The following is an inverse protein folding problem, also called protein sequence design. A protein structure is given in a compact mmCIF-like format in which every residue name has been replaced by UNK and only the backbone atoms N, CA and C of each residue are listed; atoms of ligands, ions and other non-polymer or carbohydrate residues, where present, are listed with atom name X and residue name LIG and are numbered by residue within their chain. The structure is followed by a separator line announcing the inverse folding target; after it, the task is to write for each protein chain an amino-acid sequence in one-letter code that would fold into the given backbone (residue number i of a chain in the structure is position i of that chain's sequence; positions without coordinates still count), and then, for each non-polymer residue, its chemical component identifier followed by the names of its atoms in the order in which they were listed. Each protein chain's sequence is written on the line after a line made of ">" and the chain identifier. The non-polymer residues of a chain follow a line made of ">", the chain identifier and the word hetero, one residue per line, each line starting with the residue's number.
data_IF_397301700114
#
_entry.id   IF_397301700114
#
_cell.length_a   1.000
_cell.length_b   1.000
_cell.length_c   1.000
_cell.angle_alpha   90.00
_cell.angle_beta   90.00
_cell.angle_gamma   90.00
#
_symmetry.space_group_name_H-M   'P 1'
#
loop_
_entity.id
_entity.type
_entity.pdbx_description
1 polymer ?
#
# COMPACT_ATOMS: atom_id res chain seq x y z
N UNK A 1 -8.11 11.49 16.75
CA UNK A 1 -8.73 11.28 15.77
C UNK A 1 -8.83 10.26 15.01
N UNK A 2 -8.14 8.85 15.46
CA UNK A 2 -8.01 7.84 14.85
C UNK A 2 -9.86 7.29 15.03
N UNK A 3 -9.91 7.20 16.25
CA UNK A 3 -11.21 6.55 16.80
C UNK A 3 -12.67 6.95 15.95
N UNK A 4 -12.84 8.57 15.87
CA UNK A 4 -13.83 9.26 15.22
C UNK A 4 -14.02 8.18 13.76
N UNK A 5 -12.86 8.19 12.98
CA UNK A 5 -13.25 7.51 11.53
C UNK A 5 -13.82 5.91 11.64
N UNK A 6 -13.22 5.48 12.43
CA UNK A 6 -13.51 3.66 12.66
C UNK A 6 -14.75 3.83 13.58
N UNK A 7 -15.79 4.26 13.95
CA UNK A 7 -16.66 4.27 14.64
C UNK A 7 -17.61 4.94 13.54
N UNK A 8 -17.64 5.61 12.84
CA UNK A 8 -18.29 6.16 11.77
C UNK A 8 -18.83 5.19 10.74
N UNK A 9 -17.64 4.41 9.97
CA UNK A 9 -18.02 3.18 9.20
C UNK A 9 -18.61 1.97 10.09
N UNK A 10 -18.72 1.70 11.00
CA UNK A 10 -19.63 0.44 11.40
C UNK A 10 -20.75 0.73 11.67
N UNK A 11 -21.37 2.23 11.83
CA UNK A 11 -22.80 2.31 11.81
C UNK A 11 -23.77 2.26 10.22
N UNK A 12 -22.44 2.62 8.98
CA UNK A 12 -23.09 2.51 7.97
C UNK A 12 -23.48 1.07 7.68
N UNK A 13 -23.28 0.09 7.75
CA UNK A 13 -23.08 -0.99 7.74
C UNK A 13 -25.09 -1.88 7.93
N UNK A 14 -25.24 -0.69 8.50
CA UNK A 14 -26.98 -0.95 9.37
C UNK A 14 -27.84 -0.46 8.28
N UNK A 15 -28.14 0.62 7.47
CA UNK A 15 -28.87 1.48 6.45
C UNK A 15 -29.19 0.64 5.29
N UNK A 16 -30.28 0.40 5.01
CA UNK A 16 -30.44 -0.35 3.72
C UNK A 16 -31.20 1.48 2.89
N UNK A 17 -29.94 1.50 1.64
CA UNK A 17 -30.63 2.32 0.85
C UNK A 17 -31.62 2.21 0.21
N UNK A 18 -32.61 2.77 0.14
CA UNK A 18 -33.59 2.38 -0.98
C UNK A 18 -33.82 3.18 -1.58
N UNK A 19 -33.75 2.65 -2.47
CA UNK A 19 -34.33 3.26 -4.13
C UNK A 19 -33.18 4.18 -4.76
N UNK A 20 -32.32 3.18 -5.90
CA UNK A 20 -32.37 3.39 -7.13
C UNK A 20 -31.97 2.51 -7.93
N UNK A 21 -32.57 1.23 -8.26
CA UNK A 21 -32.54 0.86 -9.77
C UNK A 21 -33.60 -0.39 -9.69
N UNK A 22 -34.70 0.14 -9.95
CA UNK A 22 -36.23 -1.07 -10.27
C UNK A 22 -36.06 -1.18 -11.66
N UNK A 23 -34.64 -1.32 -12.65
CA UNK A 23 -34.43 -1.78 -14.00
C UNK A 23 -33.60 -2.90 -14.22
N UNK A 24 -33.34 -3.44 -13.54
CA UNK A 24 -32.69 -5.30 -13.64
C UNK A 24 -33.08 -6.14 -12.68
N UNK A 25 -34.22 -7.20 -13.10
CA UNK A 25 -34.62 -8.33 -12.65
C UNK A 25 -32.88 -8.74 -13.35
N UNK A 26 -31.87 -8.84 -12.71
CA UNK A 26 -30.52 -9.53 -13.09
C UNK A 26 -30.58 -10.68 -11.73
N UNK A 27 -31.21 -11.79 -13.07
CA UNK A 27 -31.01 -13.20 -12.13
C UNK A 27 -29.71 -13.52 -11.25
N UNK A 28 -30.00 -13.51 -10.07
CA UNK A 28 -28.98 -13.84 -8.93
C UNK A 28 -29.53 -15.53 -9.28
N UNK A 29 -27.87 -15.91 -9.32
CA UNK A 29 -27.70 -17.22 -9.03
C UNK A 29 -26.59 -17.49 -8.60
N UNK A 30 -26.70 -18.57 -7.99
CA UNK A 30 -25.37 -19.87 -7.62
C UNK A 30 -24.03 -19.90 -8.05
N UNK A 31 -23.93 -19.47 -9.51
CA UNK A 31 -22.82 -19.96 -10.19
C UNK A 31 -22.22 -18.40 -10.09
N UNK A 32 -22.68 -16.91 -10.34
CA UNK A 32 -22.59 -16.14 -10.02
C UNK A 32 -22.07 -15.85 -8.69
N UNK A 33 -22.65 -16.17 -7.82
CA UNK A 33 -22.09 -16.27 -6.35
C UNK A 33 -20.84 -17.05 -6.53
N UNK A 34 -20.62 -18.40 -7.14
CA UNK A 34 -19.17 -18.59 -6.74
C UNK A 34 -17.93 -18.17 -7.53
N UNK A 35 -18.07 -17.64 -9.27
CA UNK A 35 -17.46 -16.84 -9.53
C UNK A 35 -16.57 -15.80 -8.11
N UNK A 36 -17.63 -14.57 -7.85
CA UNK A 36 -17.30 -13.54 -7.00
C UNK A 36 -16.69 -14.34 -5.62
N UNK A 37 -17.04 -15.48 -5.03
CA UNK A 37 -16.56 -16.13 -3.71
C UNK A 37 -14.77 -16.72 -4.44
N UNK A 38 -14.75 -16.66 -5.27
CA UNK A 38 -13.24 -17.44 -5.91
C UNK A 38 -12.63 -15.92 -6.12
N UNK A 39 -12.99 -14.93 -7.06
CA UNK A 39 -12.52 -13.71 -7.76
C UNK A 39 -11.97 -13.29 -5.82
N UNK A 40 -13.42 -13.19 -5.41
CA UNK A 40 -12.95 -12.42 -4.21
C UNK A 40 -11.68 -13.24 -3.19
N UNK A 41 -11.72 -14.58 -2.67
CA UNK A 41 -10.85 -15.25 -1.99
C UNK A 41 -9.43 -15.19 -2.83
N UNK A 42 -9.09 -14.96 -3.87
CA UNK A 42 -7.65 -15.02 -5.12
C UNK A 42 -7.14 -13.08 -4.77
N UNK A 43 -8.27 -12.43 -4.77
CA UNK A 43 -8.04 -11.19 -4.71
C UNK A 43 -7.65 -11.06 -3.24
N UNK A 44 -7.72 -11.20 -2.17
CA UNK A 44 -7.14 -11.65 -0.72
C UNK A 44 -5.92 -12.06 -0.69
N UNK A 45 -5.64 -12.88 -1.29
CA UNK A 45 -4.74 -13.95 -1.56
C UNK A 45 -3.36 -13.35 -2.04
N UNK A 46 -3.96 -12.38 -2.72
CA UNK A 46 -3.23 -11.75 -4.36
C UNK A 46 -2.64 -10.37 -3.22
N UNK A 47 -3.77 -10.07 -2.36
CA UNK A 47 -2.85 -8.12 -1.42
C UNK A 47 -1.96 -9.31 -0.26
N UNK A 48 -2.42 -10.75 0.31
CA UNK A 48 -1.64 -10.55 1.69
C UNK A 48 -0.24 -10.82 1.14
N UNK A 49 -0.11 -11.17 -0.35
CA UNK A 49 1.41 -11.83 -0.73
C UNK A 49 2.28 -10.65 -1.24
N UNK A 50 1.32 -9.49 -1.53
CA UNK A 50 2.24 -7.68 -1.90
C UNK A 50 2.00 -7.24 0.07
N UNK A 51 0.95 -7.60 0.60
CA UNK A 51 1.59 -6.74 1.85
C UNK A 51 2.67 -7.67 2.84
N UNK A 52 3.07 -8.82 2.60
CA UNK A 52 4.23 -10.27 3.11
C UNK A 52 5.44 -9.63 2.12
N UNK A 53 5.19 -9.22 0.93
CA UNK A 53 6.49 -8.95 0.80
C UNK A 53 7.44 -7.18 0.56
N UNK A 54 6.08 -6.33 1.09
CA UNK A 54 7.05 -5.17 1.75
C UNK A 54 7.59 -5.11 3.22
N UNK A 55 8.95 -4.38 2.91
CA UNK A 55 10.17 -4.56 3.27
C UNK A 55 10.50 -4.40 5.17
N UNK A 56 11.10 -5.14 6.14
CA UNK A 56 11.48 -4.64 7.08
C UNK A 56 11.76 -2.98 7.33
N UNK A 57 11.30 -2.34 6.66
CA UNK A 57 11.87 -0.86 6.75
C UNK A 57 10.27 0.40 6.42
N UNK A 58 10.42 0.35 8.35
CA UNK A 58 9.36 1.09 8.23
C UNK A 58 9.15 2.85 7.05
N UNK A 59 10.44 3.28 7.02
CA UNK A 59 10.01 4.71 5.91
C UNK A 59 9.50 3.92 4.63
N UNK A 60 9.63 2.42 3.94
CA UNK A 60 9.33 2.04 2.75
C UNK A 60 7.61 2.13 3.54
N UNK A 61 7.26 1.65 4.12
CA UNK A 61 6.22 1.30 4.48
C UNK A 61 5.25 2.76 4.85
N UNK A 62 5.90 3.58 5.35
CA UNK A 62 4.95 5.32 5.12
C UNK A 62 4.91 5.77 4.04
N UNK A 63 5.75 5.56 2.94
CA UNK A 63 5.60 5.82 1.97
C UNK A 63 4.32 5.32 1.31
N UNK A 64 4.17 4.07 0.94
CA UNK A 64 2.98 3.15 0.49
C UNK A 64 2.09 3.17 1.71
N UNK A 65 1.64 3.58 2.46
CA UNK A 65 0.77 3.91 3.24
C UNK A 65 -0.82 3.85 2.86
N UNK A 66 -0.34 5.25 1.70
CA UNK A 66 -1.80 5.31 0.74
C UNK A 66 -2.26 4.65 0.15
N UNK A 67 -1.07 3.81 -0.48
CA UNK A 67 -1.51 2.84 -1.53
C UNK A 67 -2.03 2.02 -0.71
N UNK A 68 -1.85 1.17 0.58
CA UNK A 68 -2.03 0.05 1.12
C UNK A 68 -3.62 0.30 1.98
N UNK A 69 -3.47 1.73 1.85
CA UNK A 69 -5.43 2.49 2.19
C UNK A 69 -6.48 2.24 1.30
N UNK A 70 -5.47 2.70 0.53
CA UNK A 70 -6.33 2.60 -1.11
C UNK A 70 -7.34 1.16 -1.39
N UNK A 71 -6.10 0.19 -1.13
CA UNK A 71 -6.10 -1.50 -1.61
C UNK A 71 -7.49 -1.92 0.29
N UNK A 72 -6.59 -0.95 0.85
CA UNK A 72 -8.16 -1.93 2.08
C UNK A 72 -9.56 -1.16 2.26
N UNK A 73 -9.55 -0.05 1.28
CA UNK A 73 -10.93 0.84 0.80
C UNK A 73 -11.57 -0.16 -0.12
N UNK A 74 -11.11 -0.43 -1.40
CA UNK A 74 -11.30 -1.68 -2.53
C UNK A 74 -11.68 -2.85 -1.75
N UNK A 75 -10.73 -3.43 -0.46
CA UNK A 75 -11.64 -4.91 -0.15
C UNK A 75 -12.85 -4.62 0.36
N UNK A 76 -13.39 -3.39 1.33
CA UNK A 76 -14.08 -2.96 1.92
C UNK A 76 -15.19 -3.08 0.67
N UNK A 77 -15.49 -2.39 -0.21
CA UNK A 77 -16.33 -2.51 -1.25
C UNK A 77 -16.76 -3.54 -1.58
N UNK A 78 -15.82 -4.26 -2.36
CA UNK A 78 -16.11 -6.12 -2.64
C UNK A 78 -16.34 -6.45 -1.55
N UNK A 79 -16.04 -6.57 -0.14
CA UNK A 79 -17.20 -7.71 0.66
C UNK A 79 -18.32 -7.17 0.96
N UNK A 80 -18.68 -5.84 0.79
CA UNK A 80 -20.03 -5.23 0.89
C UNK A 80 -20.81 -6.00 -0.39
N UNK A 81 -20.08 -5.56 -1.70
CA UNK A 81 -20.70 -6.42 -2.93
C UNK A 81 -21.24 -7.78 -2.52
N UNK A 82 -20.08 -8.36 -2.21
CA UNK A 82 -20.55 -9.66 -2.08
C UNK A 82 -21.38 -9.89 -1.26
N UNK A 83 -21.19 -9.46 -0.04
CA UNK A 83 -22.79 -9.77 0.62
C UNK A 83 -23.92 -9.60 0.71
N UNK A 84 -23.95 -8.09 -0.44
CA UNK A 84 -25.64 -8.04 -0.81
C UNK A 84 -25.66 -8.84 -2.16
N UNK A 85 -25.19 -9.15 -2.64
CA UNK A 85 -25.56 -10.47 -3.81
C UNK A 85 -25.75 -11.34 -2.62
N UNK A 86 -25.27 -11.99 -1.72
CA UNK A 86 -25.42 -13.15 -0.72
C UNK A 86 -26.74 -13.05 -0.45
N UNK A 87 -27.12 -12.02 -0.32
CA UNK A 87 -28.07 -11.80 1.01
C UNK A 87 -29.55 -12.21 -0.14
N UNK A 88 -29.45 -11.82 -1.22
CA UNK A 88 -30.25 -11.49 -2.45
C UNK A 88 -30.56 -12.66 -2.86
N UNK A 89 -29.20 -14.16 -2.92
CA UNK A 89 -29.50 -15.22 -3.13
C UNK A 89 -29.93 -16.05 -2.23
N UNK A 90 -29.79 -15.71 -0.65
CA UNK A 90 -30.80 -16.83 0.27
C UNK A 90 -32.20 -16.50 0.08
N UNK A 91 -32.16 -15.17 -0.04
CA UNK A 91 -33.85 -14.60 -0.15
C UNK A 91 -34.54 -15.50 -1.20
N UNK A 92 -33.81 -15.62 -2.70
CA UNK A 92 -34.55 -16.29 -3.78
C UNK A 92 -34.45 -17.54 -3.92
N UNK A 93 -33.19 -18.26 -2.83
CA UNK A 93 -32.97 -19.50 -2.55
C UNK A 93 -33.16 -20.26 -1.23
N UNK A 94 -34.04 -19.85 -0.49
CA UNK A 94 -33.72 -20.37 1.50
C UNK A 94 -32.83 -21.60 1.26
N UNK A 95 -33.37 -22.82 0.64
CA UNK A 95 -32.65 -24.29 0.43
C UNK A 95 -30.83 -23.83 0.80
N UNK A 96 -30.37 -23.41 -0.31
CA UNK A 96 -29.14 -23.24 -0.44
C UNK A 96 -28.36 -22.51 0.71
N UNK A 97 -29.20 -21.79 1.64
CA UNK A 97 -29.16 -20.48 3.06
C UNK A 97 -27.46 -21.12 3.25
N UNK A 98 -27.22 -22.46 3.94
CA UNK A 98 -26.40 -23.02 4.88
C UNK A 98 -24.94 -22.97 4.14
N UNK A 99 -25.00 -22.87 2.58
CA UNK A 99 -23.74 -23.40 1.57
C UNK A 99 -23.71 -21.73 1.64
N UNK A 100 -24.14 -20.47 1.15
CA UNK A 100 -24.14 -19.60 1.12
C UNK A 100 -23.69 -19.06 2.42
N UNK A 101 -23.89 -19.21 3.60
CA UNK A 101 -23.43 -18.84 4.51
C UNK A 101 -21.76 -19.41 5.10
N UNK A 102 -21.94 -20.45 5.16
CA UNK A 102 -20.92 -21.57 4.99
C UNK A 102 -19.28 -20.42 4.24
N UNK A 103 -19.75 -20.30 3.17
CA UNK A 103 -18.51 -19.61 2.20
C UNK A 103 -18.49 -17.92 3.04
N UNK A 104 -19.63 -17.27 2.95
CA UNK A 104 -19.39 -16.10 3.80
C UNK A 104 -18.98 -16.32 4.81
N UNK A 105 -18.93 -17.19 5.55
CA UNK A 105 -18.02 -17.04 6.95
C UNK A 105 -16.28 -17.40 6.65
N UNK A 106 -16.25 -18.23 5.28
CA UNK A 106 -14.40 -18.45 5.05
C UNK A 106 -14.37 -16.92 4.70
N UNK A 107 -15.23 -16.46 3.66
CA UNK A 107 -14.81 -15.09 3.29
C UNK A 107 -14.00 -14.15 4.26
N UNK A 108 -15.14 -13.81 5.35
CA UNK A 108 -14.94 -13.24 6.67
C UNK A 108 -13.68 -13.50 7.38
N UNK A 109 -13.20 -14.74 7.56
CA UNK A 109 -12.23 -15.15 8.11
C UNK A 109 -10.50 -15.13 7.28
N UNK A 110 -11.11 -14.41 6.17
CA UNK A 110 -9.88 -14.50 4.92
C UNK A 110 -9.61 -13.30 5.42
N UNK A 111 -10.59 -12.46 5.25
CA UNK A 111 -10.69 -10.41 5.24
C UNK A 111 -10.29 -10.65 6.70
N UNK A 112 -10.48 -10.99 7.77
CA UNK A 112 -10.36 -10.84 9.09
C UNK A 112 -8.45 -10.84 9.29
N UNK A 113 -7.96 -11.68 8.68
CA UNK A 113 -6.80 -12.21 8.75
C UNK A 113 -5.65 -10.82 7.82
N UNK A 114 -6.29 -10.52 7.13
CA UNK A 114 -5.70 -10.10 5.60
C UNK A 114 -6.11 -8.03 6.11
N UNK A 115 -7.21 -8.00 6.93
CA UNK A 115 -7.32 -6.75 7.64
C UNK A 115 -6.35 -6.32 8.82
N UNK A 116 -6.09 -7.45 9.50
CA UNK A 116 -5.09 -7.18 11.08
C UNK A 116 -3.88 -7.00 10.38
N UNK A 117 -3.15 -7.43 8.93
CA UNK A 117 -1.85 -7.29 8.63
C UNK A 117 -1.76 -5.83 7.93
N UNK A 118 -3.13 -4.81 7.43
CA UNK A 118 -3.49 -3.83 7.03
C UNK A 118 -3.35 -2.71 8.17
N UNK A 119 -3.81 -3.17 9.41
CA UNK A 119 -3.83 -2.35 10.07
C UNK A 119 -2.38 -2.64 11.11
N UNK A 120 -1.78 -3.55 10.99
CA UNK A 120 -0.64 -3.59 11.60
C UNK A 120 0.39 -2.66 10.60
N UNK A 121 0.41 -2.66 9.38
CA UNK A 121 0.86 -1.49 8.74
C UNK A 121 0.85 -0.55 8.62
N UNK A 122 -0.40 0.07 8.67
CA UNK A 122 -0.49 1.44 8.50
C UNK A 122 -0.29 2.16 10.00
N UNK A 123 -0.60 1.57 11.41
CA UNK A 123 0.19 1.34 12.75
C UNK A 123 1.60 1.63 12.90
N UNK A 124 2.23 1.58 12.14
CA UNK A 124 3.22 1.88 12.24
C UNK A 124 3.93 3.10 13.43
N UNK A 125 4.74 2.75 13.89
CA UNK A 125 5.79 3.58 14.75
C UNK A 125 6.38 4.46 14.40
N UNK A 126 5.87 5.58 14.48
CA UNK A 126 6.30 6.95 14.57
C UNK A 126 7.79 7.16 14.37
N UNK A 127 8.12 7.00 15.70
CA UNK A 127 9.61 6.79 16.19
C UNK A 127 10.37 6.29 15.52
N UNK A 128 9.65 4.78 14.85
CA UNK A 128 10.89 4.25 13.83
C UNK A 128 10.91 4.46 12.48
N UNK A 129 9.78 5.04 11.87
CA UNK A 129 9.75 6.29 10.91
C UNK A 129 10.73 7.33 10.73
N UNK A 130 11.03 8.25 12.25
CA UNK A 130 12.30 8.91 12.23
C UNK A 130 13.34 8.52 12.45
N UNK A 131 13.39 7.08 12.83
CA UNK A 131 14.67 6.82 12.92
C UNK A 131 15.51 6.08 11.55
N UNK A 132 14.75 5.71 10.39
CA UNK A 132 15.01 5.17 9.36
C UNK A 132 14.64 6.54 8.53
N UNK A 133 14.50 7.30 8.61
CA UNK A 133 14.89 8.54 8.13
C UNK A 133 16.06 9.19 8.49
N UNK A 134 16.33 9.29 9.25
CA UNK A 134 17.82 9.37 9.85
C UNK A 134 18.84 8.92 9.28
N UNK A 135 18.69 7.50 9.62
CA UNK A 135 19.87 6.50 9.03
C UNK A 135 19.82 6.80 7.05
N UNK A 136 18.87 6.83 6.64
CA UNK A 136 18.29 7.27 5.38
C UNK A 136 20.08 8.55 5.15
N UNK A 137 19.27 9.76 5.97
CA UNK A 137 19.82 11.19 5.98
C UNK A 137 21.58 10.80 6.04
N UNK A 138 22.21 9.68 7.08
CA UNK A 138 23.55 10.12 7.35
C UNK A 138 23.76 8.88 6.45
N UNK A 139 23.68 8.37 5.82
CA UNK A 139 24.04 7.14 4.54
C UNK A 139 24.03 7.81 3.03
N UNK A 140 23.33 9.06 3.19
CA UNK A 140 23.47 9.87 1.63
C UNK A 140 24.78 10.98 2.27
N UNK A 141 25.05 11.65 3.35
CA UNK A 141 26.15 12.60 3.62
C UNK A 141 27.31 11.57 3.43
N UNK A 142 27.56 10.50 3.59
CA UNK A 142 28.72 9.69 3.54
C UNK A 142 28.60 9.17 1.77
N UNK A 143 28.03 8.93 1.45
CA UNK A 143 27.55 8.86 -0.09
C UNK A 143 28.00 10.25 -0.79
N UNK A 144 27.47 11.17 -0.29
CA UNK A 144 28.10 12.70 -0.60
C UNK A 144 29.45 12.81 -0.72
N UNK A 145 29.88 12.85 0.68
CA UNK A 145 31.32 12.91 0.75
C UNK A 145 32.06 11.92 -0.23
N UNK A 146 31.96 10.92 -0.33
CA UNK A 146 32.75 10.05 -1.09
C UNK A 146 32.41 10.13 -2.69
N UNK A 147 31.42 10.59 -3.32
CA UNK A 147 31.22 11.55 -4.21
C UNK A 147 32.19 12.53 -4.62
N UNK A 148 31.54 13.59 -4.14
CA UNK A 148 33.05 14.59 -3.09
C UNK A 148 34.67 14.30 -3.74
N UNK A 149 34.81 13.09 -3.07
CA UNK A 149 36.09 12.55 -2.68
C UNK A 149 36.50 12.05 -4.50
N UNK A 150 35.83 11.65 -4.97
CA UNK A 150 35.43 11.36 -6.51
C UNK A 150 35.99 11.91 -7.55
N UNK A 151 34.79 13.35 -7.16
CA UNK A 151 35.24 14.41 -8.16
C UNK A 151 36.47 14.86 -8.18
N UNK A 152 37.06 15.38 -6.76
CA UNK A 152 38.17 15.78 -6.56
C UNK A 152 39.47 15.28 -7.11
N UNK A 153 39.60 13.69 -7.21
CA UNK A 153 40.64 13.13 -8.12
C UNK A 153 40.66 13.91 -9.74
N UNK A 154 39.20 14.08 -10.37
CA UNK A 154 39.06 14.49 -11.54
C UNK A 154 39.49 16.26 -12.12
N UNK A 155 39.01 16.63 -10.66
CA UNK A 155 39.17 18.36 -10.49
C UNK A 155 41.15 18.86 -10.82
N UNK A 156 42.17 17.87 -10.52
CA UNK A 156 43.67 17.13 -11.21
C UNK A 156 43.91 17.16 -12.55
N UNK A 157 42.84 15.98 -13.09
CA UNK A 157 42.68 16.05 -14.29
C UNK A 157 42.89 17.07 -15.46
N UNK A 158 41.99 18.13 -14.96
CA UNK A 158 42.03 19.48 -16.03
C UNK A 158 43.02 20.48 -16.30
N UNK A 159 44.54 19.91 -15.50
CA UNK A 159 45.79 20.49 -15.31
C UNK A 159 46.07 19.36 -16.42
N UNK A 160 45.96 17.65 -16.69
CA UNK A 160 47.17 16.84 -17.31
C UNK A 160 45.89 16.76 -18.87
N UNK A 161 46.85 15.82 -19.09
CA UNK A 161 46.18 15.19 -20.66
C UNK A 161 44.67 14.40 -20.35
N UNK A 162 43.49 14.22 -20.63
CA UNK A 162 42.40 13.22 -20.35
C UNK A 162 42.68 12.17 -21.10
N UNK A 163 42.66 10.98 -20.28
CA UNK A 163 42.81 9.93 -21.06
C UNK A 163 40.88 9.37 -21.15
N UNK A 164 41.00 8.02 -22.17
CA UNK A 164 39.64 7.84 -22.49
C UNK A 164 39.28 6.74 -21.35
N UNK A 165 40.28 6.47 -20.39
CA UNK A 165 39.20 5.62 -19.04
C UNK A 165 39.23 7.03 -18.37
N UNK A 166 39.75 7.83 -18.10
CA UNK A 166 38.91 9.06 -17.27
C UNK A 166 37.43 9.53 -17.57
N UNK A 167 37.15 9.23 -18.92
CA UNK A 167 36.00 9.49 -19.54
C UNK A 167 34.76 8.67 -18.92
N UNK A 168 35.50 7.19 -19.03
CA UNK A 168 34.63 6.13 -18.61
C UNK A 168 34.00 6.23 -17.49
N UNK A 169 35.10 6.21 -16.53
CA UNK A 169 34.80 6.18 -15.15
C UNK A 169 34.09 7.39 -14.66
N UNK A 170 34.15 9.09 -15.15
CA UNK A 170 33.33 9.75 -15.30
C UNK A 170 31.23 9.33 -15.76
N UNK A 171 31.61 8.94 -16.93
CA UNK A 171 30.39 8.25 -17.33
C UNK A 171 30.00 7.10 -16.10
N UNK A 172 30.25 6.14 -15.55
CA UNK A 172 30.02 5.22 -14.22
C UNK A 172 29.51 5.70 -13.16
N UNK A 173 30.56 7.03 -12.78
CA UNK A 173 30.00 7.96 -11.60
C UNK A 173 28.45 8.68 -11.81
N UNK A 174 28.37 9.37 -13.31
CA UNK A 174 26.97 10.07 -13.88
C UNK A 174 25.95 9.21 -13.71
N UNK A 175 26.03 7.57 -13.91
CA UNK A 175 24.97 6.52 -13.84
C UNK A 175 24.95 5.74 -12.50
N UNK A 176 25.99 6.20 -11.32
CA UNK A 176 25.48 5.52 -10.27
C UNK A 176 24.54 7.35 -9.21
N UNK A 177 25.43 8.17 -9.59
CA UNK A 177 24.53 9.46 -9.11
C UNK A 177 23.08 9.32 -9.51
N UNK A 178 22.99 8.95 -11.22
CA UNK A 178 21.75 9.10 -11.63
C UNK A 178 20.69 7.79 -11.03
N UNK A 179 21.41 6.34 -10.63
CA UNK A 179 20.53 5.41 -9.84
C UNK A 179 19.68 5.94 -8.56
N UNK A 180 20.73 6.37 -8.12
CA UNK A 180 20.43 6.99 -6.60
C UNK A 180 19.27 7.70 -6.55
N UNK A 181 19.40 8.54 -7.37
CA UNK A 181 17.99 9.63 -7.51
C UNK A 181 17.01 9.45 -7.23
N UNK A 182 16.39 8.03 -7.09
CA UNK A 182 15.13 7.88 -7.26
C UNK A 182 15.24 7.30 -5.39
N UNK A 183 16.04 7.37 -4.90
CA UNK A 183 16.35 6.97 -3.43
C UNK A 183 15.85 8.39 -3.16
N UNK A 184 16.74 9.27 -3.36
CA UNK A 184 16.99 10.55 -2.70
C UNK A 184 15.00 11.60 -2.81
N UNK A 185 14.75 11.08 -4.14
CA UNK A 185 13.58 11.51 -4.29
C UNK A 185 12.39 11.06 -3.03
N UNK A 186 12.35 10.06 -2.73
CA UNK A 186 11.55 9.39 -2.14
C UNK A 186 11.72 9.45 -0.53
N UNK A 187 13.20 10.28 -0.17
CA UNK A 187 13.17 10.35 1.18
C UNK A 187 12.29 11.89 1.32
N UNK A 188 12.74 12.68 -0.10
CA UNK A 188 11.76 14.02 0.18
C UNK A 188 10.73 14.13 0.02
N UNK A 189 9.67 13.29 -0.64
CA UNK A 189 8.47 13.01 -0.30
C UNK A 189 8.07 12.37 1.16
N UNK A 190 9.23 11.77 1.38
CA UNK A 190 8.58 11.31 3.01
C UNK A 190 8.66 12.68 4.11
N UNK A 191 9.73 13.43 3.68
CA UNK A 191 10.07 14.66 4.34
C UNK A 191 9.11 15.52 4.47
N UNK A 192 8.40 15.84 3.54
CA UNK A 192 7.07 16.66 2.72
C UNK A 192 5.80 16.03 3.58
N UNK A 193 5.86 14.55 3.70
CA UNK A 193 4.98 14.03 4.38
C UNK A 193 4.61 14.06 5.54
N UNK A 194 5.62 14.04 6.24
CA UNK A 194 6.10 14.03 7.79
C UNK A 194 5.91 15.58 8.29
N UNK A 195 6.66 16.73 7.60
CA UNK A 195 6.11 17.92 7.54
C UNK A 195 4.59 18.03 7.98
N UNK A 196 3.67 17.67 6.70
CA UNK A 196 2.05 18.10 6.55
C UNK A 196 1.88 17.39 7.90
N UNK A 197 2.37 16.25 8.39
CA UNK A 197 1.59 15.60 9.48
C UNK A 197 1.63 16.49 10.82
N UNK A 198 3.18 16.57 10.61
CA UNK A 198 3.47 17.68 12.16
C UNK A 198 2.42 18.93 12.12
N UNK A 199 1.89 19.70 11.09
CA UNK A 199 1.39 20.91 10.92
C UNK A 199 -0.34 20.44 11.11
N UNK A 200 -0.68 19.40 10.72
CA UNK A 200 -1.83 18.94 11.10
C UNK A 200 -2.49 19.12 12.48
N UNK A 201 -1.09 18.81 13.29
CA UNK A 201 -1.58 18.52 15.10
C UNK A 201 -1.40 19.97 15.61
N UNK A 202 -1.00 20.70 15.04
CA UNK A 202 -1.15 21.97 15.93
C UNK A 202 -2.98 22.62 15.56
#
# INVERSE_FOLDING_TARGET
>A
MSEELICHCKSSLGEPFTSLNDLAVHHVSYNEFEKQYVELSEWCERISTVIQQSSYNALTCYLRQKYYEELYEQGLMRLRMFNQYSNKLIERFPDIQVVIEKKIKIIYQIWNDLEARFIGYLDEDFDRIIQDLHNELFLFEEWITEIEEQLAKFHFIRNEKIFYEDIQELMKLQNEIKSKNSRVSSVIEICHRLKKRLSTTK
#
